data_IF_621752000556
#
_entry.id   IF_621752000556
#
_cell.length_a   1.000
_cell.length_b   1.000
_cell.length_c   1.000
_cell.angle_alpha   90.00
_cell.angle_beta   90.00
_cell.angle_gamma   90.00
#
_symmetry.space_group_name_H-M   'P 1'
#
loop_
_entity.id
_entity.type
_entity.pdbx_description
1 polymer ?
#
# COMPACT_ATOMS: atom_id res chain seq x y z
N UNK A 1 -17.66 10.83 16.46
CA UNK A 1 -17.24 9.10 17.28
C UNK A 1 -17.63 8.38 16.41
N UNK A 2 -16.33 7.50 15.61
CA UNK A 2 -16.55 6.82 14.76
C UNK A 2 -15.71 5.14 14.68
N UNK A 3 -17.15 4.26 15.64
CA UNK A 3 -16.24 3.03 15.48
C UNK A 3 -16.40 2.19 14.39
N UNK A 4 -14.83 1.63 14.16
CA UNK A 4 -14.52 0.68 13.09
C UNK A 4 -14.74 -1.05 13.80
N UNK A 5 -15.58 -1.23 14.81
CA UNK A 5 -15.94 -1.84 15.41
C UNK A 5 -17.41 -2.80 15.40
N UNK A 6 -17.88 -3.10 13.98
CA UNK A 6 -18.64 -4.47 13.99
C UNK A 6 -19.04 -4.59 12.10
N UNK A 7 -19.20 -5.36 12.07
CA UNK A 7 -19.52 -5.88 10.78
C UNK A 7 -20.75 -7.45 11.43
N UNK A 8 -21.98 -6.95 10.26
CA UNK A 8 -22.74 -7.93 10.68
C UNK A 8 -23.05 -9.71 9.83
N UNK A 9 -23.23 -10.24 10.36
CA UNK A 9 -22.64 -12.27 10.14
C UNK A 9 -23.87 -12.62 8.78
N UNK A 10 -23.22 -12.94 7.54
CA UNK A 10 -23.76 -13.06 6.27
C UNK A 10 -25.31 -14.52 6.51
N UNK A 11 -26.00 -14.59 5.49
CA UNK A 11 -27.06 -15.92 5.35
C UNK A 11 -26.50 -16.08 4.12
N UNK A 12 -26.09 -17.67 3.84
CA UNK A 12 -26.06 -18.66 2.99
C UNK A 12 -27.08 -18.78 2.17
N UNK A 13 -26.48 -19.30 0.86
CA UNK A 13 -27.25 -20.30 -0.12
C UNK A 13 -27.83 -19.27 -1.20
N UNK A 14 -28.12 -19.87 -2.66
CA UNK A 14 -28.35 -21.04 -3.16
C UNK A 14 -27.61 -21.31 -4.31
N UNK A 15 -26.85 -22.31 -5.48
CA UNK A 15 -26.55 -22.65 -5.81
C UNK A 15 -26.98 -23.28 -7.55
N UNK A 16 -26.35 -23.15 -8.76
CA UNK A 16 -26.44 -23.71 -9.55
C UNK A 16 -25.18 -23.52 -10.69
N UNK A 17 -24.27 -24.08 -11.29
CA UNK A 17 -24.42 -25.13 -12.41
C UNK A 17 -23.53 -25.11 -13.77
N UNK A 18 -22.92 -25.80 -13.73
CA UNK A 18 -22.22 -25.85 -15.24
C UNK A 18 -22.92 -26.30 -16.51
N UNK A 19 -22.35 -26.08 -18.24
CA UNK A 19 -21.60 -26.75 -18.27
C UNK A 19 -20.35 -26.50 -19.35
N UNK A 20 -19.21 -27.02 -20.22
CA UNK A 20 -18.03 -25.99 -20.91
C UNK A 20 -18.51 -27.88 -21.98
N UNK A 21 -17.92 -27.48 -23.08
CA UNK A 21 -16.39 -27.63 -23.67
C UNK A 21 -15.89 -26.15 -24.22
N UNK A 22 -14.99 -26.16 -25.09
CA UNK A 22 -13.81 -27.16 -25.55
C UNK A 22 -12.38 -26.49 -26.11
N UNK A 23 -11.30 -27.35 -25.92
CA UNK A 23 -10.35 -27.44 -27.00
C UNK A 23 -10.05 -26.98 -27.97
N UNK A 24 -9.09 -26.22 -28.83
CA UNK A 24 -7.68 -26.82 -29.11
C UNK A 24 -6.40 -25.98 -29.70
N UNK A 25 -5.38 -26.52 -29.58
CA UNK A 25 -4.04 -26.51 -30.12
C UNK A 25 -3.35 -25.08 -30.26
N UNK A 26 -2.63 -24.34 -30.18
CA UNK A 26 -1.00 -25.12 -30.29
C UNK A 26 -0.30 -24.58 -31.83
N UNK A 27 0.56 -23.90 -31.06
CA UNK A 27 1.67 -23.44 -32.29
C UNK A 27 3.29 -22.85 -31.49
N UNK A 28 3.94 -23.36 -32.15
CA UNK A 28 5.41 -22.95 -31.51
C UNK A 28 6.07 -21.31 -31.94
N UNK A 29 7.41 -21.33 -31.06
CA UNK A 29 7.77 -20.12 -30.95
C UNK A 29 8.90 -20.44 -32.04
N UNK A 30 9.92 -19.36 -32.28
CA UNK A 30 11.05 -19.48 -31.92
C UNK A 30 11.92 -17.96 -30.80
N UNK A 31 12.92 -18.15 -30.22
CA UNK A 31 13.77 -16.99 -29.54
C UNK A 31 14.68 -16.39 -30.33
N UNK A 32 15.04 -15.07 -30.01
CA UNK A 32 16.10 -13.93 -30.27
C UNK A 32 16.62 -13.48 -29.06
N UNK A 33 18.02 -14.06 -28.47
CA UNK A 33 18.69 -12.92 -27.49
C UNK A 33 19.19 -12.06 -27.80
N UNK A 34 18.97 -10.96 -27.33
CA UNK A 34 19.86 -9.96 -27.20
C UNK A 34 19.90 -9.29 -25.96
N UNK A 35 21.33 -9.33 -25.15
CA UNK A 35 21.62 -8.33 -24.53
C UNK A 35 22.06 -6.46 -25.23
N UNK A 36 21.36 -5.79 -24.12
CA UNK A 36 21.47 -4.29 -24.53
C UNK A 36 21.51 -3.69 -23.20
N UNK A 37 22.92 -2.71 -23.31
CA UNK A 37 23.65 -2.07 -22.12
C UNK A 37 21.86 -0.67 -21.58
N UNK A 38 21.60 -1.12 -20.38
CA UNK A 38 20.42 0.25 -19.79
C UNK A 38 21.67 0.45 -18.34
N UNK A 39 23.02 0.64 -18.40
CA UNK A 39 23.58 1.34 -17.69
C UNK A 39 23.88 2.55 -17.74
N UNK A 40 24.08 3.77 -17.66
CA UNK A 40 24.62 5.33 -17.61
C UNK A 40 23.99 5.97 -18.34
N UNK A 41 22.62 6.71 -18.32
CA UNK A 41 22.89 8.06 -18.27
C UNK A 41 21.68 8.85 -17.61
N UNK A 42 21.67 9.18 -16.66
CA UNK A 42 20.73 9.99 -16.13
C UNK A 42 20.99 11.04 -14.68
N UNK A 43 22.59 11.47 -14.52
CA UNK A 43 22.53 12.12 -13.24
C UNK A 43 22.35 14.06 -13.62
N UNK A 44 20.98 14.23 -13.18
CA UNK A 44 20.65 15.45 -12.86
C UNK A 44 19.80 15.60 -11.58
N UNK A 45 20.64 16.63 -11.08
CA UNK A 45 20.06 17.00 -8.95
C UNK A 45 18.77 18.05 -9.57
N UNK A 46 17.56 17.31 -9.21
CA UNK A 46 16.95 18.77 -8.41
C UNK A 46 16.00 17.97 -6.46
N UNK A 47 16.92 17.70 -6.03
CA UNK A 47 16.11 18.15 -4.58
C UNK A 47 17.48 18.16 -3.35
N UNK A 48 17.77 19.41 -2.67
CA UNK A 48 18.63 19.47 -1.72
C UNK A 48 17.36 19.68 -1.04
N UNK A 49 16.69 18.83 -0.35
CA UNK A 49 15.90 18.14 1.20
C UNK A 49 16.34 17.34 1.90
N UNK A 50 16.35 18.23 3.37
CA UNK A 50 16.95 17.48 4.45
C UNK A 50 15.63 16.20 5.13
N UNK A 51 16.49 14.90 4.58
CA UNK A 51 15.41 13.96 5.23
C UNK A 51 16.17 13.64 6.68
N UNK A 52 15.04 13.65 7.53
CA UNK A 52 15.56 12.92 8.80
C UNK A 52 14.27 11.95 9.44
N UNK A 53 15.23 11.10 9.70
CA UNK A 53 14.30 9.30 10.20
C UNK A 53 14.58 9.92 11.33
N UNK A 54 13.48 9.51 12.84
CA UNK A 54 13.11 9.58 14.23
C UNK A 54 12.43 8.54 14.58
N UNK A 55 13.26 7.72 15.52
CA UNK A 55 12.55 6.87 16.69
C UNK A 55 11.72 7.77 17.64
N UNK A 56 10.79 8.64 17.55
CA UNK A 56 10.47 9.48 18.59
C UNK A 56 9.13 10.50 18.16
N UNK A 57 8.57 10.70 18.95
CA UNK A 57 7.05 11.47 18.57
C UNK A 57 6.87 12.96 18.87
N UNK A 58 8.22 13.56 18.28
CA UNK A 58 8.11 15.03 17.73
C UNK A 58 8.22 15.25 16.37
N UNK A 59 6.58 15.91 16.21
CA UNK A 59 5.98 16.70 15.04
C UNK A 59 4.83 15.52 14.34
N UNK A 60 4.28 15.11 15.48
CA UNK A 60 3.19 14.78 14.67
C UNK A 60 1.92 15.76 14.42
N UNK A 61 1.81 17.04 14.84
CA UNK A 61 0.97 17.93 14.75
C UNK A 61 1.77 18.08 13.22
N UNK A 62 2.84 18.33 12.82
CA UNK A 62 3.48 19.24 11.10
C UNK A 62 2.31 17.74 10.55
N UNK A 63 2.60 16.53 10.83
CA UNK A 63 2.33 15.32 10.35
C UNK A 63 0.85 15.51 10.06
N UNK A 64 -0.03 15.72 10.83
CA UNK A 64 -1.07 16.00 11.16
C UNK A 64 -2.08 16.61 9.97
N UNK A 65 -0.95 17.84 9.90
CA UNK A 65 -1.60 19.35 9.16
C UNK A 65 -1.33 19.08 7.79
N UNK A 66 -0.30 18.68 7.68
CA UNK A 66 0.10 18.05 6.13
C UNK A 66 -0.63 17.08 5.44
N UNK A 67 -1.00 16.25 6.34
CA UNK A 67 -2.52 14.92 6.11
C UNK A 67 -3.74 16.18 5.74
N UNK A 68 -3.90 16.91 6.98
CA UNK A 68 -5.60 16.84 6.68
C UNK A 68 -5.54 18.02 5.52
N UNK A 69 -4.27 18.45 5.02
CA UNK A 69 -4.17 19.79 3.87
C UNK A 69 -3.95 19.05 2.37
N UNK A 70 -3.20 17.73 2.09
CA UNK A 70 -2.83 17.07 1.24
C UNK A 70 -3.28 15.65 1.26
N UNK A 71 -3.88 15.14 1.77
CA UNK A 71 -3.94 13.70 1.72
C UNK A 71 -5.21 13.30 0.61
N UNK A 72 -6.68 14.14 1.12
CA UNK A 72 -7.88 13.67 0.09
C UNK A 72 -8.76 14.68 0.38
N UNK A 73 -9.76 14.75 -0.17
CA UNK A 73 -11.50 15.31 0.08
C UNK A 73 -12.24 13.92 0.17
N UNK A 74 -13.32 14.32 1.38
CA UNK A 74 -13.95 12.89 1.23
C UNK A 74 -15.21 12.86 -0.08
N UNK A 75 -15.68 11.66 -0.69
CA UNK A 75 -16.28 11.54 -2.16
C UNK A 75 -17.53 11.63 -1.70
N UNK A 76 -18.78 11.12 -2.00
CA UNK A 76 -20.17 11.30 -2.59
C UNK A 76 -20.81 9.60 -1.80
N UNK A 77 -20.27 9.09 -0.75
CA UNK A 77 -20.52 8.20 -0.26
C UNK A 77 -21.83 7.37 -0.12
N UNK A 78 -22.25 5.65 -0.55
CA UNK A 78 -23.89 5.73 -0.18
C UNK A 78 -24.52 5.89 0.87
N UNK A 79 -26.16 5.94 1.13
CA UNK A 79 -26.34 6.20 2.30
C UNK A 79 -26.18 4.95 3.35
N UNK A 80 -25.63 5.41 4.33
CA UNK A 80 -25.42 4.49 5.78
C UNK A 80 -26.69 3.98 6.11
N UNK A 81 -26.60 2.37 5.80
CA UNK A 81 -27.18 1.75 6.48
C UNK A 81 -27.66 1.65 8.03
N UNK A 82 -27.14 2.38 8.85
CA UNK A 82 -27.12 3.17 10.38
C UNK A 82 -27.54 4.54 10.73
N UNK A 83 -27.44 5.24 9.54
CA UNK A 83 -27.30 6.31 9.49
C UNK A 83 -26.48 7.21 9.89
N UNK A 84 -25.52 6.66 10.10
CA UNK A 84 -23.78 7.32 10.60
C UNK A 84 -23.44 8.17 9.33
N UNK A 85 -23.25 9.36 9.49
CA UNK A 85 -22.57 10.32 8.41
C UNK A 85 -20.96 10.35 8.27
N UNK A 86 -20.69 9.51 7.08
CA UNK A 86 -19.56 10.19 6.73
C UNK A 86 -18.95 11.47 6.80
N UNK A 87 -17.75 11.96 6.73
CA UNK A 87 -16.86 12.84 6.32
C UNK A 87 -18.02 13.99 5.54
N UNK A 88 -18.53 15.33 5.04
CA UNK A 88 -19.10 16.18 4.44
C UNK A 88 -18.55 16.24 3.39
N UNK A 89 -19.26 15.62 1.72
CA UNK A 89 -18.57 15.72 0.83
C UNK A 89 -18.03 17.11 0.32
N UNK A 90 -17.19 17.29 -0.16
CA UNK A 90 -16.01 17.87 -0.90
C UNK A 90 -15.50 18.43 0.21
N UNK A 91 -15.25 18.21 2.05
CA UNK A 91 -14.66 18.68 2.80
C UNK A 91 -13.19 17.77 2.61
N UNK A 92 -11.75 18.16 3.25
CA UNK A 92 -10.73 17.83 3.29
C UNK A 92 -11.05 17.10 4.04
N UNK A 93 -10.35 15.49 4.31
CA UNK A 93 -9.56 14.28 4.76
C UNK A 93 -8.99 14.78 6.29
N UNK A 94 -9.76 14.99 7.51
CA UNK A 94 -8.77 15.29 8.31
C UNK A 94 -8.64 14.59 9.76
N UNK A 95 -7.42 14.88 10.09
CA UNK A 95 -7.06 13.99 11.17
C UNK A 95 -6.18 14.72 12.20
N UNK A 96 -6.58 14.67 13.40
CA UNK A 96 -5.79 15.42 14.38
C UNK A 96 -4.33 14.41 14.50
N UNK A 97 -3.25 14.88 15.62
CA UNK A 97 -2.01 14.20 15.85
C UNK A 97 -2.36 13.01 16.75
N UNK A 98 -3.39 13.02 17.51
CA UNK A 98 -3.58 12.12 18.64
C UNK A 98 -4.33 11.00 17.91
N UNK A 99 -5.47 11.16 16.87
CA UNK A 99 -5.93 10.31 16.00
C UNK A 99 -5.10 9.08 14.88
N UNK A 100 -3.90 9.99 14.75
CA UNK A 100 -2.99 9.74 14.02
C UNK A 100 -1.87 8.48 14.75
N UNK A 101 -1.58 9.29 15.50
CA UNK A 101 -1.10 8.38 16.75
C UNK A 101 -1.62 7.06 16.82
N UNK A 102 -3.11 7.03 17.41
CA UNK A 102 -3.75 6.13 17.98
C UNK A 102 -3.87 5.22 16.35
N UNK A 103 -3.76 5.20 15.57
CA UNK A 103 -4.20 4.73 14.00
C UNK A 103 -2.98 4.46 13.44
N UNK A 104 -1.78 4.89 13.27
CA UNK A 104 -0.14 4.95 12.44
C UNK A 104 0.54 4.23 13.11
N UNK A 105 0.51 4.61 14.87
CA UNK A 105 1.26 3.92 15.76
C UNK A 105 1.19 3.41 16.67
N UNK A 106 0.23 2.29 16.32
CA UNK A 106 -0.37 1.04 17.99
C UNK A 106 1.25 1.64 19.07
N UNK A 107 0.57 1.34 20.24
CA UNK A 107 1.63 1.87 21.19
C UNK A 107 2.46 0.16 21.70
N UNK A 108 1.93 -0.67 21.29
CA UNK A 108 2.91 -1.97 21.42
C UNK A 108 3.11 -2.44 20.17
N UNK A 109 3.43 -2.06 19.06
CA UNK A 109 4.43 -2.03 17.79
C UNK A 109 5.41 -1.52 17.59
N UNK A 110 6.15 -2.09 16.97
CA UNK A 110 7.57 -1.63 16.20
C UNK A 110 7.47 -0.51 15.06
N UNK A 111 6.97 0.65 15.06
CA UNK A 111 6.86 1.81 14.37
C UNK A 111 8.16 2.57 14.10
N UNK A 112 7.41 2.88 13.19
CA UNK A 112 8.97 4.12 12.53
C UNK A 112 8.17 5.49 11.79
N UNK A 113 9.16 6.44 11.65
CA UNK A 113 8.21 7.96 11.03
C UNK A 113 9.94 8.39 11.05
N UNK A 114 9.56 8.90 9.45
CA UNK A 114 10.28 9.20 8.20
C UNK A 114 9.70 10.60 7.87
N UNK A 115 10.40 11.92 7.88
CA UNK A 115 9.93 13.01 7.21
C UNK A 115 11.42 13.65 6.25
N UNK A 116 10.53 14.31 5.60
CA UNK A 116 11.56 15.08 4.43
C UNK A 116 11.00 16.77 4.52
N UNK A 117 11.65 17.59 4.53
CA UNK A 117 12.15 19.00 4.62
C UNK A 117 12.57 19.26 3.71
N UNK A 118 11.65 20.44 2.76
CA UNK A 118 12.55 21.32 1.89
C UNK A 118 12.50 22.86 2.18
N UNK A 119 13.67 23.83 2.11
CA UNK A 119 13.22 25.15 2.29
C UNK A 119 12.85 24.89 3.96
N UNK A 120 12.80 24.23 5.02
CA UNK A 120 12.31 24.01 6.37
C UNK A 120 10.67 23.45 6.22
N UNK A 121 10.27 23.57 5.15
CA UNK A 121 8.97 22.91 5.72
C UNK A 121 8.70 21.78 5.00
N UNK A 122 8.00 21.03 5.88
CA UNK A 122 7.97 19.57 5.95
C UNK A 122 6.71 19.36 4.39
N UNK A 123 7.75 19.10 3.48
CA UNK A 123 7.00 18.37 1.86
C UNK A 123 6.25 17.26 1.45
N UNK A 124 6.90 16.07 3.02
CA UNK A 124 6.21 15.08 2.74
C UNK A 124 7.16 13.96 3.90
N UNK A 125 6.02 12.84 4.45
CA UNK A 125 6.56 12.02 5.88
C UNK A 125 5.84 11.31 5.19
N UNK A 126 6.08 9.81 6.59
CA UNK A 126 5.84 7.99 6.11
C UNK A 126 5.93 7.51 7.19
N UNK A 127 4.98 6.50 7.48
CA UNK A 127 5.09 6.08 9.22
C UNK A 127 4.83 4.26 8.52
N UNK A 128 5.66 3.76 9.19
CA UNK A 128 5.85 2.08 9.01
C UNK A 128 5.15 1.75 10.61
N UNK A 129 4.61 0.17 10.27
CA UNK A 129 4.13 -0.53 11.49
C UNK A 129 5.32 -1.28 11.05
N UNK A 130 5.64 -2.29 12.34
CA UNK A 130 5.98 -3.82 11.96
C UNK A 130 5.36 -4.73 12.96
N UNK A 131 4.94 -6.18 12.63
CA UNK A 131 4.59 -7.26 13.83
C UNK A 131 5.22 -8.34 12.92
N UNK A 132 5.31 -9.78 13.58
CA UNK A 132 5.55 -10.86 13.43
C UNK A 132 4.60 -11.98 12.46
N UNK A 133 4.58 -12.03 11.28
CA UNK A 133 4.05 -13.18 10.63
C UNK A 133 4.59 -14.53 10.60
N UNK A 134 4.78 -15.61 10.91
CA UNK A 134 5.53 -16.65 11.40
C UNK A 134 6.47 -16.43 11.78
N UNK A 135 7.72 -16.53 11.11
CA UNK A 135 9.01 -16.48 11.17
C UNK A 135 9.82 -15.25 10.38
N UNK A 136 8.62 -14.57 10.18
CA UNK A 136 8.57 -13.14 9.28
C UNK A 136 8.55 -12.24 9.61
N UNK A 137 9.24 -11.18 9.03
CA UNK A 137 9.25 -9.46 9.44
C UNK A 137 8.28 -9.21 8.65
N UNK A 138 7.01 -8.43 9.33
CA UNK A 138 6.14 -7.53 7.98
C UNK A 138 6.47 -6.13 8.37
N UNK A 139 6.15 -5.23 7.37
CA UNK A 139 6.46 -3.88 7.60
C UNK A 139 5.57 -3.35 6.44
N UNK A 140 4.44 -2.21 7.11
CA UNK A 140 3.67 -2.11 6.77
C UNK A 140 3.75 -0.37 6.61
N UNK A 141 3.44 0.05 5.84
CA UNK A 141 3.35 1.59 5.24
C UNK A 141 1.77 1.71 5.94
N UNK A 142 2.17 2.37 7.14
CA UNK A 142 0.57 2.62 7.60
C UNK A 142 -0.08 3.95 7.22
N UNK A 143 0.60 5.02 6.54
CA UNK A 143 0.56 5.74 5.89
C UNK A 143 1.74 6.65 4.81
N UNK A 144 1.51 7.54 4.13
CA UNK A 144 2.57 8.30 3.20
C UNK A 144 2.01 9.45 2.40
N UNK A 145 2.65 10.28 3.29
CA UNK A 145 2.12 11.68 2.48
C UNK A 145 2.60 12.61 1.88
N UNK A 146 2.60 13.08 0.76
CA UNK A 146 3.59 14.15 0.21
C UNK A 146 2.65 15.32 -0.51
N UNK A 147 3.30 16.16 0.01
CA UNK A 147 2.55 17.91 -0.11
C UNK A 147 2.78 17.88 -1.89
N UNK A 148 1.42 18.48 -2.33
CA UNK A 148 1.10 18.22 -3.65
C UNK A 148 2.49 18.37 -4.26
N UNK A 149 2.74 20.19 -4.04
CA UNK A 149 3.61 20.74 -4.90
C UNK A 149 4.99 19.85 -5.19
N UNK A 150 5.47 19.32 -4.61
CA UNK A 150 6.21 18.32 -4.29
C UNK A 150 6.25 17.07 -4.97
N UNK A 151 5.07 16.89 -5.20
CA UNK A 151 4.99 15.22 -6.19
C UNK A 151 5.90 15.47 -6.84
N UNK A 152 6.20 13.52 -7.63
CA UNK A 152 6.78 13.32 -8.76
C UNK A 152 8.45 14.00 -8.60
N UNK A 153 8.80 14.20 -7.46
CA UNK A 153 10.33 15.02 -7.12
C UNK A 153 10.63 13.31 -6.33
N UNK A 154 10.27 12.18 -6.42
CA UNK A 154 10.68 11.12 -5.82
C UNK A 154 10.88 11.07 -4.72
N UNK A 155 10.00 11.82 -4.04
CA UNK A 155 9.83 12.20 -2.16
C UNK A 155 9.33 10.88 -1.39
N UNK A 156 8.30 10.19 -2.22
CA UNK A 156 7.98 9.21 -1.76
C UNK A 156 8.68 7.95 -1.62
N UNK A 157 9.68 7.60 -2.63
CA UNK A 157 10.22 6.66 -2.80
C UNK A 157 11.41 7.23 -1.67
N UNK A 158 12.17 7.83 -1.21
CA UNK A 158 12.83 8.43 -0.62
C UNK A 158 12.38 8.23 0.99
N UNK A 159 11.47 8.40 1.36
CA UNK A 159 10.63 8.22 2.50
C UNK A 159 10.56 6.95 2.80
N UNK A 160 10.16 6.07 2.14
CA UNK A 160 10.01 4.39 2.29
C UNK A 160 11.14 3.90 2.28
N UNK A 161 12.40 4.19 1.27
CA UNK A 161 13.75 3.98 1.51
C UNK A 161 14.43 4.11 3.08
N UNK A 162 14.25 5.19 3.81
CA UNK A 162 14.31 5.81 5.11
C UNK A 162 13.40 5.37 6.12
N UNK A 163 12.84 4.57 5.31
CA UNK A 163 11.56 4.04 6.52
C UNK A 163 12.18 2.02 6.60
N UNK A 164 13.10 1.66 5.45
CA UNK A 164 14.12 0.30 5.43
C UNK A 164 14.07 -0.19 6.67
N UNK A 165 14.03 -1.17 7.25
CA UNK A 165 15.12 -1.81 8.14
C UNK A 165 15.39 -3.85 7.77
N UNK A 166 17.16 -3.81 7.45
CA UNK A 166 17.36 -5.16 7.40
C UNK A 166 16.35 -5.81 8.08
N UNK A 167 15.78 -5.84 8.83
CA UNK A 167 15.44 -7.11 9.92
C UNK A 167 13.75 -7.45 8.97
N UNK A 168 13.19 -6.66 7.76
CA UNK A 168 12.19 -6.58 7.25
C UNK A 168 12.45 -7.91 6.28
N UNK A 169 11.28 -8.42 6.22
CA UNK A 169 10.94 -9.98 5.08
C UNK A 169 9.70 -9.27 4.17
N UNK A 170 8.49 -8.87 4.73
CA UNK A 170 7.37 -9.01 3.94
C UNK A 170 7.12 -7.14 3.77
N UNK A 171 6.86 -6.98 2.93
CA UNK A 171 6.08 -5.42 2.73
C UNK A 171 4.80 -4.99 2.13
N UNK A 172 3.98 -4.38 2.66
CA UNK A 172 2.71 -4.01 2.55
C UNK A 172 2.24 -2.13 2.45
N UNK A 173 1.15 -2.13 1.63
CA UNK A 173 0.57 -0.81 1.97
C UNK A 173 -1.32 -1.35 1.32
N UNK A 174 -2.10 -0.49 1.58
CA UNK A 174 -3.37 -0.44 1.33
C UNK A 174 -3.20 1.40 0.77
N UNK A 175 -3.44 1.58 -0.16
CA UNK A 175 -3.76 3.18 -0.46
C UNK A 175 -4.85 3.01 -2.19
N UNK A 176 -5.84 4.00 -2.15
CA UNK A 176 -6.49 4.31 -3.47
C UNK A 176 -5.81 5.32 -4.71
N UNK A 177 -4.61 5.73 -3.81
CA UNK A 177 -3.43 6.51 -5.18
C UNK A 177 -2.19 5.55 -5.60
N UNK A 178 -2.41 5.09 -7.06
CA UNK A 178 -1.71 3.96 -7.10
C UNK A 178 0.20 4.74 -7.11
N UNK A 179 0.25 6.18 -7.24
CA UNK A 179 1.29 6.39 -6.80
C UNK A 179 2.07 6.04 -5.83
N UNK A 180 1.24 5.50 -4.77
CA UNK A 180 1.92 4.83 -3.55
C UNK A 180 1.90 3.90 -3.72
N UNK A 181 1.58 2.64 -4.27
CA UNK A 181 1.60 1.58 -4.78
C UNK A 181 3.14 1.62 -5.74
N UNK A 182 3.33 2.34 -6.50
CA UNK A 182 4.45 2.01 -7.41
C UNK A 182 5.87 3.04 -6.67
N UNK A 183 5.58 3.71 -5.61
CA UNK A 183 7.10 3.89 -4.62
C UNK A 183 6.88 2.49 -3.72
N UNK A 184 6.18 1.81 -2.89
CA UNK A 184 6.58 0.63 -2.38
C UNK A 184 7.36 0.00 -3.39
N UNK A 185 6.96 -0.42 -4.28
CA UNK A 185 7.19 -1.69 -5.31
C UNK A 185 8.80 -1.53 -5.70
N UNK A 186 8.88 0.01 -5.89
CA UNK A 186 10.45 0.31 -6.61
C UNK A 186 11.22 0.36 -4.95
N UNK A 187 10.45 0.86 -3.56
CA UNK A 187 11.55 1.25 -2.81
C UNK A 187 12.48 -0.02 -2.19
N UNK A 188 11.35 -0.97 -2.07
CA UNK A 188 11.73 -2.21 -1.41
C UNK A 188 11.82 -3.46 -1.54
N UNK A 189 11.04 -3.64 -3.01
CA UNK A 189 11.09 -5.14 -3.93
C UNK A 189 11.64 -4.23 -5.29
N UNK A 190 12.44 -3.27 -5.90
CA UNK A 190 12.79 -2.70 -6.89
C UNK A 190 12.08 -3.33 -8.34
N UNK A 191 10.71 -3.82 -8.14
CA UNK A 191 9.82 -3.92 -8.80
C UNK A 191 9.16 -2.78 -10.07
N UNK A 192 9.43 -3.24 -11.51
CA UNK A 192 9.07 -2.45 -12.24
C UNK A 192 7.53 -2.58 -12.59
N UNK A 193 6.54 -1.75 -12.63
CA UNK A 193 5.11 -2.07 -13.61
C UNK A 193 5.24 -1.54 -14.34
N UNK A 194 4.47 -3.33 -15.45
CA UNK A 194 2.73 -4.30 -14.08
C UNK A 194 3.75 -5.27 -13.76
N UNK A 195 5.44 -5.59 -13.89
CA UNK A 195 6.01 -6.55 -13.44
C UNK A 195 5.93 -7.13 -11.74
N UNK A 196 5.14 -6.63 -11.11
CA UNK A 196 4.88 -6.93 -9.89
C UNK A 196 4.36 -8.37 -9.24
N UNK A 197 4.58 -9.51 -8.19
CA UNK A 197 4.35 -10.43 -8.41
C UNK A 197 3.14 -10.48 -7.13
N UNK A 198 2.55 -10.75 -7.64
CA UNK A 198 0.76 -11.12 -7.16
C UNK A 198 1.38 -12.61 -6.30
N UNK A 199 1.48 -13.43 -6.58
CA UNK A 199 1.68 -14.61 -6.06
C UNK A 199 1.46 -14.92 -4.94
N UNK A 200 1.97 -13.83 -3.84
CA UNK A 200 2.43 -13.57 -2.51
C UNK A 200 1.56 -13.13 -2.02
N UNK A 201 0.76 -12.15 -2.63
CA UNK A 201 -0.49 -11.58 -1.91
C UNK A 201 -1.55 -12.73 -1.54
N UNK A 202 -1.90 -13.22 -2.92
CA UNK A 202 -2.92 -14.30 -3.13
C UNK A 202 -2.62 -15.45 -2.14
N UNK A 203 -1.70 -15.71 -1.83
CA UNK A 203 -1.35 -16.83 -0.86
C UNK A 203 -1.62 -16.39 0.88
N UNK A 204 -0.83 -15.12 1.09
CA UNK A 204 -0.39 -14.75 2.24
C UNK A 204 -1.18 -13.70 2.74
N UNK A 205 -1.58 -12.58 1.98
CA UNK A 205 -2.36 -11.18 2.37
C UNK A 205 -3.71 -11.15 3.36
N UNK A 206 -4.38 -12.60 3.44
CA UNK A 206 -5.25 -12.95 4.21
C UNK A 206 -4.65 -12.86 5.92
N UNK A 207 -3.42 -13.59 5.72
CA UNK A 207 -2.61 -13.78 7.79
C UNK A 207 -1.40 -13.26 7.59
N UNK A 208 -1.22 -12.01 6.67
CA UNK A 208 -0.76 -10.83 7.36
C UNK A 208 -1.26 -9.69 7.23
N UNK A 209 -2.37 -9.55 6.89
CA UNK A 209 -3.46 -8.45 7.54
C UNK A 209 -3.89 -8.99 8.61
N UNK A 210 -4.40 -9.93 8.90
CA UNK A 210 -5.38 -10.46 9.98
C UNK A 210 -4.13 -10.48 11.71
N UNK A 211 -3.20 -10.73 11.28
CA UNK A 211 -1.80 -10.41 12.14
C UNK A 211 -1.48 -9.16 12.40
N UNK A 212 -2.40 -7.70 12.33
CA UNK A 212 -1.95 -6.81 12.17
C UNK A 212 -2.21 -6.15 13.04
N UNK A 213 -1.18 -5.47 14.11
CA UNK A 213 -1.98 -4.58 15.87
C UNK A 213 -2.24 -3.21 14.69
N UNK A 214 -2.87 -3.15 13.48
CA UNK A 214 -3.69 -1.86 12.89
C UNK A 214 -4.44 -1.87 12.69
N UNK A 215 -5.55 -1.59 13.80
CA UNK A 215 -6.95 -1.89 13.88
C UNK A 215 -7.52 -2.17 12.08
N UNK A 216 -7.42 -0.74 11.08
CA UNK A 216 -7.91 -0.69 9.77
C UNK A 216 -7.13 -1.42 8.78
N UNK A 217 -6.27 -2.12 9.31
CA UNK A 217 -5.41 -2.71 8.15
C UNK A 217 -6.09 -4.60 8.67
N UNK A 218 -6.65 -4.99 9.83
CA UNK A 218 -6.79 -6.11 10.51
C UNK A 218 -8.36 -6.16 9.98
N UNK A 219 -8.57 -5.02 9.68
CA UNK A 219 -10.03 -5.47 10.12
C UNK A 219 -10.99 -5.59 8.02
N UNK A 220 -10.28 -4.80 7.59
CA UNK A 220 -10.43 -4.57 5.49
C UNK A 220 -10.37 -5.48 5.09
N UNK A 221 -11.22 -5.91 4.36
CA UNK A 221 -11.91 -7.01 3.56
C UNK A 221 -11.26 -7.30 2.56
N UNK A 222 -10.28 -7.80 1.91
CA UNK A 222 -9.77 -8.38 0.88
C UNK A 222 -10.95 -8.67 -0.30
N UNK A 223 -10.73 -7.61 -1.63
CA UNK A 223 -11.35 -7.49 -2.39
C UNK A 223 -10.52 -7.87 -3.77
N UNK A 224 -10.99 -7.95 -5.08
CA UNK A 224 -10.86 -8.13 -6.44
C UNK A 224 -10.56 -9.57 -6.79
N UNK A 225 -10.47 -9.70 -8.09
CA UNK A 225 -10.49 -11.12 -9.01
C UNK A 225 -9.31 -12.06 -8.17
N UNK A 226 -8.24 -11.54 -7.83
CA UNK A 226 -6.95 -12.46 -6.98
C UNK A 226 -7.38 -13.35 -6.13
N UNK A 227 -8.37 -12.46 -5.03
CA UNK A 227 -8.44 -13.56 -4.36
C UNK A 227 -10.31 -13.88 -3.93
N UNK A 228 -11.21 -13.17 -4.95
CA UNK A 228 -12.73 -14.31 -5.31
C UNK A 228 -12.58 -13.96 -6.92
N UNK A 229 -12.48 -15.17 -7.80
CA UNK A 229 -12.89 -15.29 -9.19
C UNK A 229 -14.53 -14.81 -9.28
N UNK A 230 -14.97 -14.77 -8.56
CA UNK A 230 -16.31 -14.17 -9.20
C UNK A 230 -16.56 -12.34 -8.75
N UNK A 231 -15.67 -11.86 -8.43
CA UNK A 231 -15.68 -10.76 -8.15
C UNK A 231 -15.42 -9.90 -9.61
N UNK A 232 -16.59 -9.19 -9.76
CA UNK A 232 -17.16 -8.57 -10.78
C UNK A 232 -16.39 -6.64 -10.87
N UNK A 233 -15.67 -6.51 -9.60
CA UNK A 233 -15.62 -4.72 -9.27
C UNK A 233 -15.02 -4.30 -10.33
N UNK A 234 -13.66 -4.93 -11.41
CA UNK A 234 -12.73 -4.56 -12.21
C UNK A 234 -11.58 -4.60 -10.92
N UNK A 235 -11.39 -4.79 -9.68
CA UNK A 235 -10.44 -4.51 -8.65
C UNK A 235 -9.72 -5.71 -9.18
N UNK A 236 -8.51 -6.08 -9.05
CA UNK A 236 -7.91 -6.92 -8.75
C UNK A 236 -7.13 -7.80 -7.95
N UNK A 237 -6.52 -6.55 -6.88
CA UNK A 237 -5.69 -6.83 -5.81
C UNK A 237 -6.15 -5.72 -4.74
N UNK A 238 -7.11 -5.88 -3.70
CA UNK A 238 -7.56 -4.67 -3.07
C UNK A 238 -8.41 -4.73 -1.69
N UNK A 239 -8.58 -3.95 -1.50
CA UNK A 239 -9.49 -4.21 -0.07
C UNK A 239 -10.66 -3.12 -0.17
N UNK A 240 -11.86 -4.14 0.65
CA UNK A 240 -12.29 -2.93 0.68
C UNK A 240 -12.36 -2.76 2.25
N UNK A 241 -12.52 -1.01 2.05
CA UNK A 241 -11.82 -0.39 3.65
C UNK A 241 -13.05 0.66 3.91
N UNK A 242 -13.92 1.03 3.23
CA UNK A 242 -15.48 1.60 3.54
C UNK A 242 -14.91 3.13 3.50
N UNK A 243 -13.74 3.19 2.76
CA UNK A 243 -13.13 5.00 2.85
C UNK A 243 -13.38 5.55 1.67
N UNK A 244 -14.85 6.21 1.32
CA UNK A 244 -15.37 6.81 0.82
C UNK A 244 -14.13 8.75 0.11
N UNK A 245 -13.68 8.25 0.02
CA UNK A 245 -12.73 9.43 -0.62
C UNK A 245 -12.84 9.67 -1.99
N UNK A 246 -12.54 11.29 -2.76
CA UNK A 246 -12.98 11.51 -3.98
C UNK A 246 -11.63 11.05 -4.82
N UNK A 247 -11.80 10.00 -5.46
CA UNK A 247 -11.08 9.55 -6.31
C UNK A 247 -10.35 10.16 -7.60
N UNK A 248 -10.68 11.30 -7.74
CA UNK A 248 -10.62 11.91 -9.15
C UNK A 248 -9.10 11.87 -9.66
N UNK A 249 -8.27 12.12 -8.95
CA UNK A 249 -6.79 12.95 -8.31
C UNK A 249 -6.64 11.34 -8.63
N UNK A 250 -6.41 10.18 -7.68
CA UNK A 250 -6.42 8.42 -7.77
C UNK A 250 -6.60 7.88 -9.34
N UNK A 251 -7.50 8.40 -9.70
CA UNK A 251 -8.21 7.66 -11.39
C UNK A 251 -7.23 8.42 -12.10
N UNK A 252 -7.44 9.75 -12.48
CA UNK A 252 -6.53 10.38 -13.39
C UNK A 252 -4.57 9.95 -13.43
N UNK A 253 -4.49 9.53 -12.22
CA UNK A 253 -2.80 8.89 -11.97
C UNK A 253 -3.26 7.55 -12.25
N UNK A 254 -4.25 6.82 -12.02
CA UNK A 254 -4.29 5.65 -12.75
C UNK A 254 -4.37 5.79 -13.99
N UNK A 255 -5.54 6.27 -14.72
CA UNK A 255 -5.49 6.70 -16.15
C UNK A 255 -3.85 6.70 -16.73
N UNK A 256 -3.20 7.32 -16.92
CA UNK A 256 -1.53 7.72 -16.94
C UNK A 256 -0.69 6.38 -16.92
N UNK A 257 -1.34 5.59 -16.01
CA UNK A 257 -0.36 4.44 -15.62
C UNK A 257 -0.63 2.99 -16.48
N UNK A 258 -2.02 2.90 -16.71
CA UNK A 258 -3.20 2.07 -17.78
C UNK A 258 -2.54 2.28 -18.57
N UNK A 259 -2.44 3.41 -19.56
CA UNK A 259 -2.33 4.30 -20.65
C UNK A 259 -0.77 3.63 -21.43
N UNK A 260 0.25 3.40 -20.38
CA UNK A 260 1.81 3.32 -20.37
C UNK A 260 2.06 1.66 -20.40
N UNK A 261 0.69 1.01 -20.09
CA UNK A 261 0.85 -0.96 -19.94
C UNK A 261 0.89 -1.21 -18.52
N UNK A 262 0.85 0.00 -17.97
CA UNK A 262 1.43 -0.65 -16.56
C UNK A 262 0.68 -1.08 -15.03
N UNK A 263 -0.42 -1.52 -15.26
CA UNK A 263 -1.21 -1.35 -14.06
C UNK A 263 -1.45 -3.03 -13.86
N UNK A 264 -0.99 -3.64 -12.84
CA UNK A 264 -1.42 -4.83 -12.55
C UNK A 264 -3.00 -5.08 -11.45
N UNK A 265 -3.17 -3.97 -10.70
CA UNK A 265 -4.19 -3.96 -9.78
C UNK A 265 -5.63 -3.95 -9.94
N UNK A 266 -6.03 -3.85 -11.03
CA UNK A 266 -6.72 -3.55 -11.68
C UNK A 266 -7.62 -2.65 -11.08
N UNK A 267 -9.05 -1.94 -11.43
CA UNK A 267 -9.69 -0.98 -11.70
C UNK A 267 -9.77 -0.70 -10.00
N UNK A 268 -10.46 0.98 -9.45
CA UNK A 268 -10.47 0.94 -8.40
C UNK A 268 -11.93 1.94 -8.36
N UNK A 269 -12.54 0.60 -7.21
CA UNK A 269 -14.13 1.14 -6.55
C UNK A 269 -14.02 1.60 -5.87
N UNK A 270 -15.56 2.97 -5.65
CA UNK A 270 -15.62 3.83 -4.49
C UNK A 270 -15.21 2.96 -2.97
N UNK A 271 -14.83 3.34 -2.02
CA UNK A 271 -14.37 2.69 -0.82
C UNK A 271 -13.25 1.89 -0.63
N UNK A 272 -13.26 1.64 -1.59
CA UNK A 272 -12.01 0.46 -2.06
C UNK A 272 -10.70 1.33 -2.03
N UNK A 273 -9.81 0.57 -1.80
CA UNK A 273 -8.24 0.39 -1.87
C UNK A 273 -7.39 -0.60 -2.46
N UNK A 274 -6.06 0.11 -3.16
CA UNK A 274 -5.28 -1.25 -3.86
C UNK A 274 -4.42 -1.53 -2.49
N UNK A 275 -4.04 -2.73 -2.56
CA UNK A 275 -3.31 -3.67 -1.94
C UNK A 275 -2.07 -4.11 -2.28
N UNK A 276 -1.24 -3.45 -2.00
CA UNK A 276 -0.11 -4.20 -2.91
C UNK A 276 1.29 -5.00 -1.51
N UNK A 277 0.92 -5.95 -1.51
CA UNK A 277 1.78 -6.67 -0.53
C UNK A 277 2.61 -7.78 -1.15
N UNK A 278 4.02 -8.02 -1.00
CA UNK A 278 4.54 -8.73 -1.49
C UNK A 278 6.03 -9.19 -0.61
N UNK A 279 6.37 -10.20 -0.65
CA UNK A 279 8.00 -10.41 0.06
C UNK A 279 9.29 -10.15 -0.35
N UNK A 280 10.56 -9.89 0.08
CA UNK A 280 11.52 -9.95 -0.61
C UNK A 280 12.45 -11.68 -0.42
N UNK A 281 12.92 -12.54 -0.91
CA UNK A 281 13.40 -13.54 -0.77
C UNK A 281 14.61 -13.26 0.14
N UNK A 282 14.67 -13.18 1.08
CA UNK A 282 16.29 -12.75 1.71
C UNK A 282 17.30 -14.06 0.93
N UNK A 283 18.39 -13.51 0.83
CA UNK A 283 19.98 -14.58 0.50
C UNK A 283 20.19 -14.64 1.69
N UNK A 284 19.31 -16.05 2.54
CA UNK A 284 19.35 -16.33 4.01
C UNK A 284 21.28 -16.61 4.28
N UNK A 285 21.91 -16.16 4.66
CA UNK A 285 23.59 -16.10 5.05
C UNK A 285 23.34 -17.46 6.02
N UNK A 286 24.21 -18.24 5.58
CA UNK A 286 23.82 -19.55 6.19
C UNK A 286 24.26 -19.42 7.67
N UNK A 287 23.59 -19.74 8.58
CA UNK A 287 23.74 -19.62 10.08
C UNK A 287 25.34 -20.10 10.24
N UNK A 288 26.43 -19.81 10.49
CA UNK A 288 27.57 -20.56 10.86
C UNK A 288 26.83 -20.48 12.16
N UNK A 289 26.80 -22.10 12.34
CA UNK A 289 26.24 -22.75 13.86
C UNK A 289 27.93 -22.68 14.59
N UNK A 290 27.83 -21.84 15.19
CA UNK A 290 29.36 -21.78 16.60
C UNK A 290 29.38 -23.49 17.09
N UNK A 291 30.05 -24.38 16.40
CA UNK A 291 30.23 -25.75 16.99
C UNK A 291 30.92 -25.49 18.22
N UNK A 292 30.23 -26.01 19.42
CA UNK A 292 30.79 -25.69 20.81
C UNK A 292 31.69 -26.33 20.75
N UNK A 293 33.13 -25.20 21.81
CA UNK A 293 34.50 -25.89 21.83
C UNK A 293 34.60 -27.59 23.39
N UNK A 294 34.61 -27.99 22.94
CA UNK A 294 34.62 -28.92 23.88
C UNK A 294 36.23 -29.16 24.48
#
# INVERSE_FOLDING_TARGET
MFDFSYLPPQTHAHTTKDPAPAITQDCRAPASTEKTDYAQRENADPTHGNLHTRTGYGGLEDASQLFSENYGVWGQPPPPPDGRSFGKPGSRVKMSASRLRAQCLPEASRSSYARVTVDGTLAGHAFACRWQHGDRQVCWITQLVVHRDYRERRLATTLLLALLDSDDDIFGIMSSHPAACKALSRAFGNFVFPQVPLDFARQHAAGVMAASPVSYVKNARLCGNLFNSGDASGLKCGVDSNFFVDHAEPLDALSRVKDLGGWPLGDLPDGHEFLLVFDVARRRRPRFSQLAVQ
#
